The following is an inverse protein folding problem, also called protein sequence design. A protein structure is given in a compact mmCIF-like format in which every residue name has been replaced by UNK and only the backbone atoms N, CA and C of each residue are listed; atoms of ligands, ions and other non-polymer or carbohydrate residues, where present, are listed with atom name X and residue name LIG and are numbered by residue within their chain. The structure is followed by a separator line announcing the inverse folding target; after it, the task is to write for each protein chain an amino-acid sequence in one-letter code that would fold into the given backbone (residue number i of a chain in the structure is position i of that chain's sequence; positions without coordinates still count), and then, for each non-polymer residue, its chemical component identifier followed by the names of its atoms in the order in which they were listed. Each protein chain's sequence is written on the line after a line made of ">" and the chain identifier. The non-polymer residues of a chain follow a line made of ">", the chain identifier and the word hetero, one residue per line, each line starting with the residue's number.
data_IF_528256583599
#
_entry.id   IF_528256583599
#
_cell.length_a   1.000
_cell.length_b   1.000
_cell.length_c   1.000
_cell.angle_alpha   90.00
_cell.angle_beta   90.00
_cell.angle_gamma   90.00
#
_symmetry.space_group_name_H-M   'P 1'
#
loop_
_entity.id
_entity.type
_entity.pdbx_description
1 polymer ?
#
# COMPACT_ATOMS: atom_id res chain seq x y z
N UNK A 1 0.48 7.26 -0.18
CA UNK A 1 0.70 7.99 1.15
C UNK A 1 0.18 9.33 1.39
N UNK A 2 -0.48 9.66 2.06
CA UNK A 2 -0.90 11.41 3.50
C UNK A 2 -0.17 10.73 4.31
N UNK A 3 0.58 11.51 5.10
CA UNK A 3 1.23 11.56 6.94
C UNK A 3 -0.10 11.41 7.41
N UNK A 4 -0.12 11.21 8.62
CA UNK A 4 -1.21 11.97 9.66
C UNK A 4 -0.61 13.45 10.06
N UNK A 5 -1.43 13.82 10.87
CA UNK A 5 -1.05 15.48 11.69
C UNK A 5 0.01 15.10 13.02
N UNK A 6 1.07 14.86 12.83
CA UNK A 6 2.18 14.53 13.64
C UNK A 6 2.90 15.85 14.42
N UNK A 7 3.00 15.65 15.52
CA UNK A 7 4.01 16.44 15.90
C UNK A 7 5.55 16.19 16.20
N UNK A 8 6.13 14.97 15.86
CA UNK A 8 7.06 14.12 15.89
C UNK A 8 6.81 12.76 16.26
N UNK A 9 8.17 11.90 16.09
CA UNK A 9 8.34 10.52 16.63
C UNK A 9 7.76 10.50 18.08
N UNK A 10 7.30 8.87 18.94
CA UNK A 10 7.21 9.17 20.09
C UNK A 10 8.62 8.69 21.05
N UNK A 11 9.02 9.78 21.97
CA UNK A 11 10.22 9.78 22.40
C UNK A 11 10.14 8.48 23.49
N UNK A 12 8.88 7.78 23.99
CA UNK A 12 9.49 6.74 24.64
C UNK A 12 9.94 5.53 23.98
N UNK A 13 8.91 5.77 22.22
CA UNK A 13 9.32 4.44 21.68
C UNK A 13 10.74 4.06 21.32
N UNK A 14 11.17 5.79 21.36
CA UNK A 14 12.43 5.75 20.75
C UNK A 14 14.31 5.21 21.59
N UNK A 15 13.44 5.64 22.96
CA UNK A 15 14.26 5.23 24.16
C UNK A 15 14.12 3.56 24.28
N UNK A 16 13.14 3.03 23.81
CA UNK A 16 13.08 1.47 24.12
C UNK A 16 13.85 0.26 22.87
N UNK A 17 13.58 1.56 21.39
CA UNK A 17 14.60 0.70 20.51
C UNK A 17 16.43 0.96 20.68
N UNK A 18 16.55 2.08 21.42
CA UNK A 18 17.81 2.24 21.82
C UNK A 18 18.20 1.48 23.32
N UNK A 19 17.40 0.93 24.36
CA UNK A 19 18.12 0.19 24.87
C UNK A 19 18.40 -1.15 24.55
N UNK A 20 17.09 -1.37 23.26
CA UNK A 20 17.17 -2.81 23.02
C UNK A 20 18.43 -3.38 21.58
N UNK A 21 18.63 -1.80 20.90
CA UNK A 21 19.93 -2.10 20.51
C UNK A 21 21.24 -2.02 21.38
N UNK A 22 21.38 -1.87 22.46
CA UNK A 22 22.38 -1.78 23.61
C UNK A 22 22.46 -2.83 24.16
N UNK A 23 21.18 -3.73 24.38
CA UNK A 23 21.07 -4.82 25.10
C UNK A 23 21.63 -6.33 23.73
N UNK A 24 21.39 -6.25 22.66
CA UNK A 24 22.01 -6.93 21.82
C UNK A 24 23.58 -6.98 21.55
N UNK A 25 24.26 -6.16 22.26
CA UNK A 25 25.77 -6.21 21.95
C UNK A 25 26.01 -6.54 23.58
N UNK A 26 25.34 -7.53 24.54
CA UNK A 26 25.84 -8.22 25.66
C UNK A 26 24.52 -8.80 26.57
N UNK A 27 24.61 -9.82 26.67
CA UNK A 27 23.82 -10.55 27.61
C UNK A 27 22.88 -10.11 28.45
N UNK A 28 21.28 -10.80 28.11
CA UNK A 28 20.00 -10.46 28.90
C UNK A 28 20.35 -10.50 30.33
N UNK A 29 20.24 -9.11 30.78
CA UNK A 29 20.16 -9.30 32.06
C UNK A 29 18.74 -8.54 32.13
N UNK A 30 17.52 -9.20 32.37
CA UNK A 30 16.13 -9.06 32.91
C UNK A 30 15.95 -8.09 34.21
N UNK A 31 16.03 -6.91 33.87
CA UNK A 31 16.11 -5.46 34.49
C UNK A 31 14.95 -4.99 34.60
N UNK A 32 14.53 -4.59 35.71
CA UNK A 32 13.32 -3.62 35.82
C UNK A 32 12.73 -2.60 35.17
N UNK A 33 12.18 -2.37 34.14
CA UNK A 33 11.77 -1.35 33.71
C UNK A 33 10.77 -0.40 34.34
N UNK A 34 10.97 -0.02 35.58
CA UNK A 34 10.28 0.89 36.33
C UNK A 34 11.07 2.25 36.15
N UNK A 35 9.84 2.93 35.22
CA UNK A 35 9.81 4.71 35.25
C UNK A 35 9.15 5.05 33.87
N UNK A 36 9.15 4.28 32.39
CA UNK A 36 8.34 4.97 31.43
C UNK A 36 7.18 4.48 31.80
N UNK A 37 6.15 5.42 31.87
CA UNK A 37 4.87 5.53 31.89
C UNK A 37 4.09 5.20 30.05
N UNK A 38 4.55 4.42 29.57
CA UNK A 38 3.96 3.68 28.78
C UNK A 38 2.56 4.01 28.26
N UNK A 39 1.65 4.85 27.31
CA UNK A 39 0.68 5.41 27.89
C UNK A 39 0.29 3.84 27.33
N UNK A 40 -0.67 3.25 27.89
CA UNK A 40 -1.25 1.67 27.84
C UNK A 40 -2.60 2.20 26.79
N UNK A 41 -3.04 3.49 26.24
CA UNK A 41 -3.96 3.39 25.29
C UNK A 41 -3.91 3.48 24.29
N UNK A 42 -2.83 3.33 23.56
CA UNK A 42 -2.17 3.02 22.24
C UNK A 42 -1.18 2.49 21.92
N UNK A 43 -0.95 1.17 21.98
CA UNK A 43 0.59 0.89 21.27
C UNK A 43 0.66 -0.03 19.65
N UNK A 44 -0.39 1.02 19.23
CA UNK A 44 -0.23 0.49 17.74
C UNK A 44 0.28 1.64 16.76
N UNK A 45 0.65 2.83 17.52
CA UNK A 45 1.45 4.04 16.67
C UNK A 45 3.00 4.57 17.40
N UNK A 46 3.24 4.56 16.21
CA UNK A 46 4.71 4.87 16.30
C UNK A 46 5.40 6.80 16.83
N UNK A 47 4.03 7.11 16.00
CA UNK A 47 4.20 9.20 16.23
C UNK A 47 2.91 9.07 17.59
N UNK A 48 3.99 10.67 17.54
CA UNK A 48 2.79 11.49 18.32
C UNK A 48 1.80 12.24 17.48
N UNK A 49 0.39 12.13 17.42
CA UNK A 49 -0.65 12.78 16.82
C UNK A 49 -0.61 14.25 17.47
N UNK A 50 -1.09 15.10 16.19
CA UNK A 50 -1.16 16.67 17.47
C UNK A 50 -3.08 16.40 17.91
N UNK A 51 -3.90 15.48 17.40
CA UNK A 51 -5.57 15.83 17.74
C UNK A 51 -5.71 13.92 17.50
N UNK A 52 -5.29 13.47 18.31
CA UNK A 52 -5.33 11.96 18.73
C UNK A 52 -6.60 11.27 18.68
N UNK A 53 -7.96 12.42 19.01
CA UNK A 53 -8.99 11.93 19.62
C UNK A 53 -10.18 12.21 18.51
N UNK A 54 -9.49 12.54 17.49
CA UNK A 54 -10.15 12.84 16.02
C UNK A 54 -9.36 11.85 15.04
N UNK A 55 -8.63 11.33 14.97
CA UNK A 55 -7.45 10.72 13.98
C UNK A 55 -8.76 9.64 13.68
N UNK A 56 -9.22 9.23 12.52
CA UNK A 56 -10.42 8.25 11.55
C UNK A 56 -9.79 6.80 11.88
N UNK A 57 -7.83 6.87 11.68
CA UNK A 57 -7.67 5.21 12.03
C UNK A 57 -7.58 5.05 13.80
N UNK A 58 -7.01 6.24 13.96
CA UNK A 58 -6.73 5.19 15.83
C UNK A 58 -8.22 5.07 16.11
N UNK A 59 -9.56 5.92 15.61
CA UNK A 59 -10.74 5.78 16.32
C UNK A 59 -10.96 4.43 15.61
N UNK A 60 -11.03 3.96 14.07
CA UNK A 60 -11.69 2.79 13.98
C UNK A 60 -10.71 1.41 14.28
N UNK A 61 -9.37 1.33 14.52
CA UNK A 61 -8.68 0.28 15.38
C UNK A 61 -9.45 -0.14 16.93
N UNK A 62 -9.87 1.27 17.59
CA UNK A 62 -9.94 1.41 18.79
C UNK A 62 -11.66 0.95 18.69
N UNK A 63 -12.51 1.00 18.02
CA UNK A 63 -13.59 0.90 17.85
C UNK A 63 -13.97 -0.44 17.67
N UNK A 64 -12.92 -1.35 16.82
CA UNK A 64 -12.81 -2.50 16.35
C UNK A 64 -11.92 -3.88 17.98
N UNK A 65 -12.08 -3.11 18.54
CA UNK A 65 -11.53 -3.63 19.97
C UNK A 65 -9.75 -4.03 19.97
N UNK A 66 -9.05 -3.78 19.28
CA UNK A 66 -7.94 -3.88 19.08
C UNK A 66 -6.86 -3.28 19.69
N UNK A 67 -5.92 -3.97 20.42
CA UNK A 67 -5.09 -3.43 21.50
C UNK A 67 -3.69 -4.30 21.48
N UNK A 68 -3.47 -4.75 20.42
CA UNK A 68 -1.78 -5.46 20.14
C UNK A 68 -1.75 -6.67 21.50
N UNK A 69 -2.98 -7.18 22.31
CA UNK A 69 -2.67 -8.14 23.23
C UNK A 69 -1.78 -9.18 22.89
N UNK A 70 -1.08 -9.92 23.60
CA UNK A 70 -0.39 -10.73 23.23
C UNK A 70 -1.17 -12.32 22.81
N UNK A 71 -2.11 -12.52 22.75
CA UNK A 71 -2.85 -13.55 22.73
C UNK A 71 -3.48 -12.91 21.05
N UNK A 72 -3.56 -11.70 20.89
CA UNK A 72 -4.37 -11.32 19.53
C UNK A 72 -2.92 -11.88 18.41
N UNK A 73 -3.27 -12.63 17.32
CA UNK A 73 -2.63 -12.78 16.13
C UNK A 73 -2.03 -11.91 15.11
N UNK A 74 -3.05 -10.79 14.64
CA UNK A 74 -2.69 -10.04 14.62
C UNK A 74 -2.63 -8.90 15.03
N UNK A 75 -1.46 -7.97 14.86
CA UNK A 75 -0.54 -7.25 15.09
C UNK A 75 -0.81 -6.18 14.55
N UNK A 76 -1.27 -4.61 14.78
CA UNK A 76 -1.52 -3.65 14.24
C UNK A 76 0.15 -2.49 14.39
N UNK A 77 0.74 -1.73 13.58
CA UNK A 77 1.83 -0.75 13.37
C UNK A 77 0.98 0.72 12.64
N UNK A 78 0.53 1.72 13.09
CA UNK A 78 0.31 2.69 12.25
C UNK A 78 1.56 3.27 12.18
N UNK A 79 2.05 4.20 11.25
CA UNK A 79 3.08 4.50 10.85
C UNK A 79 2.66 5.82 10.23
N UNK A 80 1.79 6.94 11.02
CA UNK A 80 1.39 8.35 10.44
C UNK A 80 2.48 9.53 9.63
N UNK A 81 3.39 8.54 9.33
CA UNK A 81 4.93 9.68 8.89
C UNK A 81 5.18 9.34 7.50
N UNK A 82 5.77 10.23 6.64
CA UNK A 82 6.48 9.21 5.10
C UNK A 82 7.77 8.71 5.55
N UNK A 83 8.04 7.49 4.68
CA UNK A 83 9.02 6.62 5.07
C UNK A 83 10.27 7.23 4.10
N UNK A 84 10.67 8.40 4.25
CA UNK A 84 11.80 9.39 3.68
C UNK A 84 13.18 9.09 4.32
N UNK A 85 13.67 7.78 5.17
CA UNK A 85 14.73 7.46 5.56
C UNK A 85 14.97 8.62 6.85
N UNK A 86 14.31 9.40 7.76
CA UNK A 86 14.38 10.27 8.92
C UNK A 86 13.09 10.47 9.32
N UNK A 87 12.75 9.34 9.61
CA UNK A 87 11.00 9.35 10.58
C UNK A 87 11.27 9.32 11.88
N UNK A 88 12.75 9.05 11.80
CA UNK A 88 13.07 9.05 13.64
C UNK A 88 12.80 7.84 14.47
N UNK A 89 12.03 7.08 13.75
CA UNK A 89 11.71 5.44 14.49
C UNK A 89 12.73 4.25 13.49
N UNK A 90 11.53 4.31 12.21
CA UNK A 90 12.28 3.33 11.25
C UNK A 90 13.71 3.73 10.58
N UNK A 91 13.71 5.49 10.58
CA UNK A 91 15.04 5.62 9.66
C UNK A 91 15.63 4.93 8.36
N UNK A 92 13.82 4.34 7.50
CA UNK A 92 14.34 3.70 6.36
C UNK A 92 13.45 4.27 5.32
N UNK A 93 13.98 4.70 4.10
CA UNK A 93 13.21 4.66 2.83
C UNK A 93 12.17 3.42 2.56
N UNK A 94 11.11 4.31 1.99
CA UNK A 94 10.01 3.49 1.26
C UNK A 94 10.03 2.66 0.81
N UNK A 95 10.98 2.30 0.30
CA UNK A 95 11.20 0.99 -0.93
C UNK A 95 12.55 0.23 -0.16
N UNK A 96 13.15 0.41 0.82
CA UNK A 96 13.84 -0.30 1.25
C UNK A 96 12.54 -1.36 2.81
N UNK A 97 12.08 -0.45 2.96
CA UNK A 97 10.62 -1.38 3.48
C UNK A 97 9.84 -2.09 2.82
N UNK A 98 9.33 -1.81 1.79
CA UNK A 98 8.55 -2.33 0.66
C UNK A 98 8.95 -3.93 0.44
N UNK A 99 10.27 -3.64 0.15
CA UNK A 99 10.61 -5.30 -0.30
C UNK A 99 10.72 -6.61 0.92
N UNK A 100 10.57 -5.99 2.03
CA UNK A 100 10.39 -6.75 2.96
C UNK A 100 8.77 -6.87 3.58
N UNK A 101 8.23 -6.97 2.81
CA UNK A 101 6.43 -6.69 2.69
C UNK A 101 6.21 -8.25 2.08
N UNK A 102 5.55 -9.40 2.66
CA UNK A 102 5.18 -10.62 2.10
C UNK A 102 3.86 -10.40 1.14
N UNK A 103 2.99 -8.96 1.81
CA UNK A 103 1.54 -8.88 1.44
C UNK A 103 1.22 -7.18 0.97
N UNK A 104 0.85 -6.22 0.22
CA UNK A 104 0.17 -5.07 0.32
C UNK A 104 -0.82 -5.22 -0.10
N UNK A 105 -1.95 -4.20 0.54
CA UNK A 105 -3.45 -4.19 0.32
C UNK A 105 -3.74 -2.63 0.09
N UNK A 106 -4.28 -2.25 -1.34
CA UNK A 106 -4.49 -1.11 -0.99
C UNK A 106 -5.98 -1.10 -1.69
N UNK A 107 -6.98 -1.45 -0.74
CA UNK A 107 -9.03 -1.37 -0.88
C UNK A 107 -9.03 -0.21 -1.49
N UNK A 108 -8.20 0.66 -2.25
CA UNK A 108 -9.10 1.46 -2.96
C UNK A 108 -10.52 2.12 -3.13
N UNK A 109 -11.30 3.23 -2.65
CA UNK A 109 -12.39 3.56 -3.76
C UNK A 109 -12.55 4.54 -4.70
N UNK A 110 -11.40 5.44 -4.41
CA UNK A 110 -11.18 6.41 -6.06
C UNK A 110 -9.51 6.36 -6.01
N UNK A 111 -9.57 6.02 -7.40
CA UNK A 111 -7.98 5.59 -7.43
C UNK A 111 -7.46 5.75 -8.93
N UNK A 112 -7.36 6.62 -9.53
CA UNK A 112 -7.60 6.89 -11.33
C UNK A 112 -6.63 6.09 -11.71
N UNK A 113 -5.70 5.67 -11.71
CA UNK A 113 -4.62 5.04 -11.46
C UNK A 113 -4.36 3.99 -10.45
N UNK A 114 -3.27 4.14 -9.56
CA UNK A 114 -2.69 3.33 -8.79
C UNK A 114 -1.33 3.23 -8.57
N UNK A 115 -0.51 4.27 -8.04
CA UNK A 115 0.74 3.92 -8.31
C UNK A 115 1.56 3.16 -7.27
N UNK A 116 0.68 3.14 -6.16
CA UNK A 116 1.33 2.46 -4.36
C UNK A 116 0.74 1.17 -5.29
N UNK A 117 -0.34 0.11 -5.60
CA UNK A 117 -0.09 -1.02 -5.97
C UNK A 117 0.85 -1.28 -7.56
N UNK A 118 0.71 -0.57 -8.11
CA UNK A 118 2.14 -0.99 -9.03
C UNK A 118 2.94 -0.90 -8.48
N UNK A 119 3.91 0.09 -7.97
CA UNK A 119 5.14 0.18 -7.02
C UNK A 119 4.89 -1.40 -6.69
N UNK A 120 4.25 -1.78 -5.54
CA UNK A 120 4.20 -3.17 -5.08
C UNK A 120 4.69 -4.25 -5.99
N UNK A 121 4.02 -4.31 -6.89
CA UNK A 121 4.00 -5.64 -7.91
C UNK A 121 5.32 -5.27 -8.57
N UNK A 122 6.04 -4.15 -9.26
CA UNK A 122 7.13 -3.59 -9.58
C UNK A 122 8.97 -4.31 -8.82
N UNK A 123 8.05 -4.51 -7.09
CA UNK A 123 9.07 -4.78 -5.95
C UNK A 123 8.68 -6.06 -5.92
N UNK A 124 8.06 -6.86 -7.04
CA UNK A 124 7.76 -8.12 -6.42
C UNK A 124 6.92 -8.60 -5.54
N UNK A 125 6.22 -7.46 -4.93
CA UNK A 125 4.81 -7.45 -3.63
C UNK A 125 4.17 -8.00 -4.36
N UNK A 126 3.60 -9.27 -3.44
CA UNK A 126 2.13 -9.82 -4.00
C UNK A 126 0.95 -8.54 -3.50
N UNK A 127 0.17 -7.93 -4.48
CA UNK A 127 -0.71 -7.08 -4.17
C UNK A 127 -2.06 -7.29 -3.88
N UNK A 128 -2.98 -6.67 -3.25
CA UNK A 128 -4.86 -6.96 -3.27
C UNK A 128 -4.92 -5.55 -3.14
N UNK A 129 -5.76 -5.59 -4.66
CA UNK A 129 -6.59 -3.76 -4.70
C UNK A 129 -7.93 -4.07 -5.19
N UNK A 130 -8.47 -2.78 -6.30
CA UNK A 130 -9.93 -3.35 -6.16
C UNK A 130 -10.29 -2.71 -7.64
N UNK A 131 -11.34 -3.25 -8.30
CA UNK A 131 -11.75 -2.98 -9.89
C UNK A 131 -12.13 -1.36 -9.97
N UNK A 132 -12.10 -0.71 -8.69
CA UNK A 132 -11.73 0.98 -8.77
C UNK A 132 -10.82 1.58 -8.81
N UNK A 133 -9.60 0.94 -8.77
CA UNK A 133 -8.31 1.21 -9.23
C UNK A 133 -7.97 0.67 -10.74
N UNK A 134 -7.67 2.10 -11.19
CA UNK A 134 -6.96 1.69 -13.01
C UNK A 134 -6.44 1.06 -13.05
N UNK A 135 -4.99 0.68 -12.22
CA UNK A 135 -3.64 -0.03 -12.24
C UNK A 135 -4.72 -1.46 -12.07
N UNK A 136 -5.59 -1.43 -11.34
CA UNK A 136 -6.43 -2.88 -10.76
C UNK A 136 -7.25 -3.38 -12.01
N UNK A 137 -7.45 -2.29 -12.60
CA UNK A 137 -8.60 -2.77 -14.15
C UNK A 137 -7.84 -3.19 -14.87
N UNK A 138 -6.64 -2.31 -15.40
CA UNK A 138 -5.51 -2.55 -16.35
C UNK A 138 -4.71 -3.96 -16.10
N UNK A 139 -4.19 -4.64 -14.88
CA UNK A 139 -3.68 -5.65 -14.26
C UNK A 139 -4.50 -6.56 -14.49
N UNK A 140 -6.25 -6.32 -14.30
CA UNK A 140 -6.87 -7.37 -14.58
C UNK A 140 -7.12 -7.85 -16.09
N UNK A 141 -7.02 -7.46 -16.54
CA UNK A 141 -7.07 -6.93 -18.07
C UNK A 141 -6.47 -8.31 -19.01
N UNK A 142 -5.17 -7.73 -18.78
CA UNK A 142 -3.74 -8.32 -18.90
C UNK A 142 -3.72 -9.60 -18.06
N UNK A 143 -4.10 -9.28 -16.77
CA UNK A 143 -3.37 -11.14 -16.19
C UNK A 143 -4.82 -11.65 -15.85
N UNK A 144 -5.88 -11.77 -16.55
CA UNK A 144 -6.65 -12.78 -16.79
C UNK A 144 -6.67 -14.43 -16.90
N UNK A 145 -5.87 -14.64 -16.60
CA UNK A 145 -5.26 -15.76 -16.51
C UNK A 145 -5.93 -17.28 -15.41
N UNK A 146 -5.93 -16.82 -14.21
CA UNK A 146 -6.53 -17.52 -13.01
C UNK A 146 -7.46 -16.83 -12.64
N UNK A 147 -8.41 -17.37 -11.39
CA UNK A 147 -9.19 -17.06 -10.27
C UNK A 147 -7.40 -16.93 -9.13
N UNK A 148 -7.97 -15.66 -8.17
CA UNK A 148 -7.27 -15.87 -7.10
C UNK A 148 -5.52 -14.90 -7.40
N UNK A 149 -5.11 -14.51 -6.24
CA UNK A 149 -3.48 -13.69 -6.56
C UNK A 149 -2.95 -14.65 -7.90
N UNK A 150 -2.82 -15.88 -8.10
CA UNK A 150 -1.98 -16.48 -8.64
C UNK A 150 -1.33 -16.08 -9.81
N UNK A 151 -1.50 -14.68 -10.24
CA UNK A 151 -0.80 -13.68 -11.04
C UNK A 151 0.15 -12.46 -10.28
N UNK A 152 0.34 -12.37 -9.12
CA UNK A 152 1.15 -11.54 -8.38
C UNK A 152 -0.46 -10.25 -7.57
N UNK A 153 -0.85 -10.44 -8.28
CA UNK A 153 -2.18 -9.17 -8.13
C UNK A 153 -3.77 -10.02 -7.73
N UNK A 154 -4.44 -9.18 -6.77
CA UNK A 154 -6.01 -9.56 -6.95
C UNK A 154 -6.56 -8.34 -6.94
N UNK A 155 -7.62 -8.21 -7.79
CA UNK A 155 -8.55 -7.46 -7.94
C UNK A 155 -10.16 -7.55 -7.51
N UNK A 156 -10.10 -7.33 -6.24
CA UNK A 156 -11.43 -7.24 -5.71
C UNK A 156 -13.15 -6.36 -6.11
N UNK A 157 -13.82 -7.13 -6.71
CA UNK A 157 -14.69 -6.19 -7.13
C UNK A 157 -15.38 -5.70 -5.80
N UNK A 158 -15.53 -3.84 -5.88
CA UNK A 158 -16.10 -3.28 -5.28
C UNK A 158 -16.99 -1.73 -5.71
N UNK A 159 -18.10 -1.73 -5.00
CA UNK A 159 -19.01 -0.72 -5.23
C UNK A 159 -19.36 -0.07 -3.83
N UNK A 160 -20.69 0.97 -3.99
CA UNK A 160 -21.07 1.65 -3.31
C UNK A 160 -21.68 0.97 -1.93
N UNK A 161 -21.88 -0.17 -2.16
CA UNK A 161 -22.84 -1.36 -1.26
C UNK A 161 -22.11 -2.52 -0.69
N UNK A 162 -21.12 -3.15 -1.16
CA UNK A 162 -20.24 -4.19 -0.64
C UNK A 162 -19.34 -3.90 0.07
N UNK A 163 -19.11 -3.34 1.00
CA UNK A 163 -17.89 -2.78 1.96
C UNK A 163 -17.59 -4.03 2.18
N UNK A 164 -18.98 -5.13 3.15
CA UNK A 164 -18.93 -6.08 3.87
C UNK A 164 -17.96 -6.94 3.16
N UNK A 165 -18.42 -7.37 2.23
CA UNK A 165 -17.84 -8.40 1.25
C UNK A 165 -16.96 -7.75 0.87
N UNK A 166 -16.07 -6.70 0.30
CA UNK A 166 -14.54 -6.36 0.01
C UNK A 166 -13.76 -6.91 1.16
N UNK A 167 -14.30 -6.29 2.96
CA UNK A 167 -13.41 -6.77 3.81
C UNK A 167 -13.47 -8.63 4.03
N UNK A 168 -14.49 -9.22 3.63
CA UNK A 168 -14.32 -10.45 4.11
C UNK A 168 -13.25 -11.01 3.19
N UNK A 169 -13.08 -10.72 1.60
CA UNK A 169 -12.67 -11.51 0.60
C UNK A 169 -11.05 -11.42 0.80
N UNK A 170 -10.91 -10.07 1.41
CA UNK A 170 -9.75 -9.35 1.80
C UNK A 170 -8.99 -10.28 2.71
N UNK A 171 -9.82 -10.86 3.95
CA UNK A 171 -9.35 -11.12 5.18
C UNK A 171 -9.30 -12.77 4.89
N UNK A 172 -10.09 -12.99 3.66
CA UNK A 172 -10.05 -14.65 3.20
C UNK A 172 -8.65 -14.66 2.52
N UNK A 173 -8.39 -13.83 1.98
CA UNK A 173 -7.03 -14.03 0.69
C UNK A 173 -5.85 -13.61 2.03
N UNK A 174 -5.62 -12.75 2.53
CA UNK A 174 -4.63 -12.92 3.58
C UNK A 174 -4.65 -13.89 4.38
N UNK A 175 -5.16 -14.56 4.97
CA UNK A 175 -5.73 -15.86 5.85
C UNK A 175 -4.91 -16.97 4.90
N UNK A 176 -5.39 -17.26 3.56
CA UNK A 176 -5.16 -17.95 2.43
C UNK A 176 -3.58 -17.91 1.87
N UNK A 177 -2.91 -16.92 1.90
CA UNK A 177 -1.22 -16.08 1.86
C UNK A 177 -0.77 -16.75 3.09
N UNK A 178 -1.02 -16.54 4.31
CA UNK A 178 -0.54 -17.50 5.44
C UNK A 178 0.15 -18.96 5.69
N UNK A 179 -1.30 -19.15 4.40
CA UNK A 179 -0.70 -20.55 4.73
C UNK A 179 -0.35 -21.57 3.65
N UNK A 180 0.44 -20.06 2.59
CA UNK A 180 1.49 -20.88 1.35
C UNK A 180 2.57 -21.08 1.55
N UNK A 181 2.98 -22.19 1.58
CA UNK A 181 4.89 -22.14 1.69
C UNK A 181 5.30 -21.44 1.05
N UNK A 182 7.15 -21.59 1.03
CA UNK A 182 7.97 -20.56 1.12
C UNK A 182 8.10 -20.48 -0.72
N UNK A 183 7.60 -21.61 -1.22
CA UNK A 183 7.98 -21.81 -2.52
C UNK A 183 6.61 -21.24 -3.59
N UNK A 184 5.52 -21.14 -2.57
CA UNK A 184 4.22 -20.78 -3.61
C UNK A 184 4.34 -19.18 -3.71
N UNK A 185 4.83 -18.81 -2.54
CA UNK A 185 5.33 -17.38 -1.94
C UNK A 185 5.94 -16.59 -3.15
N UNK A 186 7.44 -17.37 -3.44
CA UNK A 186 8.04 -17.05 -4.21
C UNK A 186 7.71 -17.48 -5.75
N UNK A 187 6.89 -18.19 -6.10
CA UNK A 187 6.31 -17.96 -7.37
C UNK A 187 4.99 -17.30 -7.48
N UNK A 188 4.28 -16.83 -6.40
CA UNK A 188 3.99 -15.57 -6.93
C UNK A 188 4.88 -14.51 -6.95
N UNK A 189 5.79 -14.25 -5.85
CA UNK A 189 6.62 -12.85 -6.40
C UNK A 189 7.15 -12.64 -7.19
N UNK A 190 7.37 -13.92 -8.08
CA UNK A 190 7.80 -13.56 -9.51
C UNK A 190 6.71 -13.70 -10.43
N UNK A 191 5.52 -14.18 -10.40
CA UNK A 191 4.13 -13.96 -11.20
C UNK A 191 4.28 -11.76 -11.43
N UNK A 192 4.30 -11.55 -9.97
CA UNK A 192 3.80 -9.93 -9.66
C UNK A 192 5.19 -9.45 -10.57
N UNK A 193 6.50 -9.52 -10.46
CA UNK A 193 7.43 -8.82 -11.31
C UNK A 193 7.36 -9.17 -13.09
N UNK A 194 6.87 -10.56 -13.08
CA UNK A 194 6.58 -10.32 -14.65
C UNK A 194 5.13 -9.77 -14.96
N UNK A 195 3.93 -9.23 -14.44
CA UNK A 195 3.15 -8.51 -14.68
C UNK A 195 3.38 -7.11 -14.39
N UNK A 196 4.45 -6.38 -13.73
CA UNK A 196 5.09 -5.18 -13.78
C UNK A 196 6.06 -4.64 -15.16
N UNK A 197 6.73 -6.23 -15.41
CA UNK A 197 7.17 -5.38 -16.70
C UNK A 197 6.27 -4.76 -17.71
N UNK A 198 4.85 -5.77 -17.89
CA UNK A 198 4.01 -5.34 -18.75
C UNK A 198 3.70 -3.80 -18.82
N UNK A 199 3.75 -3.01 -17.35
CA UNK A 199 3.36 -2.01 -17.42
C UNK A 199 4.24 -0.66 -17.08
N UNK A 200 5.58 -1.46 -17.75
CA UNK A 200 6.91 -0.65 -18.17
C UNK A 200 6.14 0.65 -19.52
N UNK A 201 7.10 1.99 -19.54
CA UNK A 201 6.75 3.04 -20.13
C UNK A 201 7.22 2.18 -21.81
N UNK A 202 7.77 1.22 -21.59
CA UNK A 202 8.48 0.65 -23.44
C UNK A 202 7.03 0.14 -23.75
N UNK A 203 6.40 -0.41 -22.71
CA UNK A 203 4.48 -0.71 -23.43
C UNK A 203 3.82 0.18 -23.37
N UNK A 204 3.79 1.10 -22.83
CA UNK A 204 2.69 2.02 -22.48
C UNK A 204 2.71 2.95 -23.61
N UNK A 205 4.20 3.62 -24.08
CA UNK A 205 4.24 4.14 -25.28
C UNK A 205 3.61 4.69 -26.13
N UNK A 206 3.31 3.76 -27.03
CA UNK A 206 2.43 2.63 -27.90
C UNK A 206 1.06 3.54 -28.09
N UNK A 207 0.64 3.95 -26.80
CA UNK A 207 -0.61 4.58 -26.72
C UNK A 207 -0.56 5.85 -26.82
N UNK A 208 0.62 6.43 -26.54
CA UNK A 208 0.78 8.02 -26.68
C UNK A 208 1.07 8.17 -28.01
N UNK A 209 1.59 7.43 -28.65
CA UNK A 209 2.23 7.68 -30.23
C UNK A 209 0.94 7.53 -31.11
N UNK A 210 -0.48 6.98 -30.79
CA UNK A 210 -1.60 6.67 -31.16
C UNK A 210 -2.37 8.12 -31.37
N UNK A 211 -1.98 8.21 -30.12
CA UNK A 211 -2.79 9.72 -29.48
C UNK A 211 -2.48 10.59 -29.68
N UNK A 212 -1.35 11.38 -30.59
CA UNK A 212 -0.34 12.17 -31.23
C UNK A 212 -0.38 11.86 -32.57
N UNK A 213 -0.79 10.58 -33.33
CA UNK A 213 -1.16 10.18 -34.63
C UNK A 213 -2.78 10.84 -34.67
N UNK A 214 -3.93 10.25 -34.00
CA UNK A 214 -5.30 10.59 -33.95
C UNK A 214 -4.91 12.26 -33.70
N UNK A 215 -4.19 13.03 -33.23
CA UNK A 215 -4.09 14.12 -32.70
C UNK A 215 -3.60 14.99 -34.45
N UNK A 216 -2.59 14.49 -34.78
CA UNK A 216 -2.31 15.00 -36.14
C UNK A 216 -3.22 15.00 -37.31
N UNK A 217 -3.49 13.63 -37.42
CA UNK A 217 -4.55 13.23 -38.46
C UNK A 217 -5.72 14.31 -38.58
N UNK A 218 -6.70 14.59 -37.28
CA UNK A 218 -7.62 15.26 -37.24
C UNK A 218 -7.07 17.00 -37.68
N UNK A 219 -5.98 17.11 -36.99
CA UNK A 219 -5.37 18.80 -37.50
C UNK A 219 -5.32 18.64 -38.99
N UNK A 220 -4.64 17.61 -39.56
CA UNK A 220 -4.55 17.95 -41.00
C UNK A 220 -5.87 18.16 -41.51
N UNK A 221 -6.95 17.01 -41.04
CA UNK A 221 -8.94 16.99 -41.65
C UNK A 221 -9.08 18.64 -41.41
N UNK A 222 -8.68 18.84 -40.35
CA UNK A 222 -9.30 20.56 -39.84
C UNK A 222 -8.77 21.84 -41.12
N UNK A 223 -8.05 21.53 -41.07
CA UNK A 223 -6.66 22.56 -42.13
C UNK A 223 -7.08 22.27 -43.16
N UNK A 224 -7.53 20.91 -44.18
CA UNK A 224 -8.25 20.90 -45.44
C UNK A 224 -9.20 21.29 -45.70
N UNK A 225 -10.23 21.29 -44.46
CA UNK A 225 -11.52 22.01 -44.68
C UNK A 225 -10.87 24.00 -45.33
N UNK A 226 -12.29 24.28 -46.33
CA UNK A 226 -11.71 25.38 -46.57
C UNK A 226 -12.35 26.48 -45.59
N UNK A 227 -11.81 27.62 -44.79
CA UNK A 227 -12.25 28.37 -43.92
C UNK A 227 -13.22 29.08 -44.33
N UNK A 228 -14.59 28.67 -43.91
CA UNK A 228 -15.85 29.65 -44.05
C UNK A 228 -15.58 31.39 -43.08
N UNK A 229 -15.48 32.32 -43.10
CA UNK A 229 -15.67 33.35 -42.68
C UNK A 229 -17.36 33.29 -42.53
N UNK A 230 -17.90 32.72 -41.52
CA UNK A 230 -19.48 33.95 -40.92
C UNK A 230 -19.29 34.99 -41.62
N UNK A 231 -19.87 35.70 -42.24
CA UNK A 231 -20.54 36.82 -42.95
C UNK A 231 -21.59 37.17 -41.90
N UNK A 232 -21.52 38.21 -41.11
CA UNK A 232 -22.71 39.06 -40.36
C UNK A 232 -23.52 39.50 -41.34
#
# INVERSE_FOLDING_TARGET
>A
MVPGWVKGPRKDLQAWLAEDNSTESGSLSSGNSSGLHVSPECPFITHELVDPQHDMVMNQIRHLGFCNAEKERVKIIFVPSYLNGDDGIFNLPYYDLLIGFDLSVFPSYYEPWGYTPHESVAFSVPTITTTLAGFGVWAKKEGDRKEGISDGIEVIYRNDKNYTEVAEEIATLIHELSLRSKEQIKLLKQSASALADWADWAHFIRYYQEAYSKALHNSFVRLSLPYKLKAE
#
